data_IF_583147892002
#
_entry.id   IF_583147892002
#
_cell.length_a   1.000
_cell.length_b   1.000
_cell.length_c   1.000
_cell.angle_alpha   90.00
_cell.angle_beta   90.00
_cell.angle_gamma   90.00
#
_symmetry.space_group_name_H-M   'P 1'
#
loop_
_entity.id
_entity.type
_entity.pdbx_description
1 polymer ?
#
# COMPACT_ATOMS: atom_id res chain seq x y z
N UNK A 1 -12.19 -2.88 -26.88
CA UNK A 1 -12.59 -1.34 -26.51
C UNK A 1 -13.16 -1.12 -25.11
N UNK A 2 -14.45 -1.26 -25.19
CA UNK A 2 -15.49 -0.73 -23.87
C UNK A 2 -14.96 -1.44 -22.55
N UNK A 3 -13.77 -2.53 -22.07
CA UNK A 3 -13.47 -3.45 -21.52
C UNK A 3 -11.99 -2.87 -20.98
N UNK A 4 -11.02 -2.28 -21.96
CA UNK A 4 -10.10 -1.77 -21.68
C UNK A 4 -10.56 -0.21 -21.37
N UNK A 5 -10.80 0.39 -21.72
CA UNK A 5 -11.36 1.96 -21.17
C UNK A 5 -12.15 1.60 -19.56
N UNK A 6 -12.57 0.90 -19.45
CA UNK A 6 -12.68 0.67 -17.97
C UNK A 6 -11.69 0.45 -16.92
N UNK A 7 -10.60 -1.31 -17.65
CA UNK A 7 -10.13 -1.10 -16.50
C UNK A 7 -8.75 -0.35 -16.40
N UNK A 8 -8.25 0.90 -17.75
CA UNK A 8 -7.23 2.04 -17.68
C UNK A 8 -8.19 3.00 -15.79
N UNK A 9 -9.34 3.38 -16.36
CA UNK A 9 -9.98 3.51 -15.29
C UNK A 9 -10.43 3.18 -14.01
N UNK A 10 -10.20 2.03 -14.08
CA UNK A 10 -10.25 1.63 -12.36
C UNK A 10 -8.81 1.60 -12.24
N UNK A 11 -7.75 1.56 -13.16
CA UNK A 11 -6.47 1.41 -12.59
C UNK A 11 -5.87 2.85 -11.93
N UNK A 12 -6.45 3.82 -12.69
CA UNK A 12 -6.30 5.37 -12.62
C UNK A 12 -6.60 5.47 -11.15
N UNK A 13 -7.42 5.25 -11.10
CA UNK A 13 -8.55 5.59 -9.16
C UNK A 13 -7.65 4.74 -7.97
N UNK A 14 -7.21 3.52 -8.53
CA UNK A 14 -6.24 2.63 -8.07
C UNK A 14 -5.35 3.62 -7.51
N UNK A 15 -4.33 4.07 -8.21
CA UNK A 15 -2.97 5.02 -8.36
C UNK A 15 -3.44 6.14 -7.12
N UNK A 16 -4.67 6.52 -7.39
CA UNK A 16 -5.36 7.35 -6.20
C UNK A 16 -5.01 7.62 -5.16
N UNK A 17 -4.99 6.11 -4.42
CA UNK A 17 -5.20 5.97 -3.28
C UNK A 17 -3.91 5.60 -2.88
N UNK A 18 -2.87 5.15 -3.12
CA UNK A 18 -1.72 4.50 -2.82
C UNK A 18 -0.77 5.54 -3.82
N UNK A 19 -0.36 6.94 -2.71
CA UNK A 19 0.61 7.85 -3.02
C UNK A 19 1.93 7.54 -3.38
N UNK A 20 2.57 7.07 -2.62
CA UNK A 20 4.37 6.65 -2.18
C UNK A 20 4.31 6.03 -0.95
N UNK A 21 5.44 4.49 -1.35
CA UNK A 21 5.82 4.15 -0.07
C UNK A 21 6.91 4.93 1.02
N UNK A 22 7.21 4.82 2.22
CA UNK A 22 8.53 5.20 3.12
C UNK A 22 9.32 4.56 3.14
N UNK A 23 10.54 5.23 2.92
CA UNK A 23 11.91 4.43 2.73
C UNK A 23 12.28 4.97 4.37
N UNK A 24 11.86 4.88 5.23
CA UNK A 24 12.78 5.49 6.83
C UNK A 24 13.27 4.00 7.36
N UNK A 25 14.41 3.81 7.98
CA UNK A 25 14.49 3.19 9.14
C UNK A 25 13.64 2.44 9.50
N UNK A 26 12.69 3.68 10.74
CA UNK A 26 11.48 2.56 11.33
C UNK A 26 10.67 1.56 10.43
N UNK A 27 10.13 2.48 8.71
CA UNK A 27 9.54 1.47 7.52
C UNK A 27 10.23 0.17 7.02
N UNK A 28 11.93 -0.13 7.16
CA UNK A 28 12.66 -0.94 6.68
C UNK A 28 12.43 -2.05 7.69
N UNK A 29 12.78 -1.42 9.31
CA UNK A 29 12.29 -2.26 10.13
C UNK A 29 10.72 -3.25 10.52
N UNK A 30 10.29 -2.88 10.10
CA UNK A 30 8.52 -3.00 9.91
C UNK A 30 8.45 -4.28 9.04
N UNK A 31 8.90 -3.71 7.64
CA UNK A 31 9.68 -5.15 6.71
C UNK A 31 9.56 -6.39 7.07
N UNK A 32 11.02 -6.31 7.85
CA UNK A 32 11.53 -7.35 8.18
C UNK A 32 10.90 -8.08 9.53
N UNK A 33 10.56 -7.36 10.25
CA UNK A 33 10.12 -7.65 11.80
C UNK A 33 8.32 -8.46 11.53
N UNK A 34 7.99 -7.60 11.01
CA UNK A 34 6.31 -7.76 11.30
C UNK A 34 5.80 -7.82 9.93
N UNK A 35 6.16 -8.03 8.45
CA UNK A 35 5.61 -8.47 7.49
C UNK A 35 4.71 -7.11 7.28
N UNK A 36 5.09 -6.01 7.22
CA UNK A 36 4.09 -4.72 7.17
C UNK A 36 4.96 -3.75 5.99
N UNK A 37 3.93 -2.82 5.31
CA UNK A 37 4.73 -2.30 3.97
C UNK A 37 3.88 -0.81 4.85
N UNK A 38 4.56 0.23 4.72
CA UNK A 38 4.36 1.76 5.32
C UNK A 38 4.16 2.56 4.08
N UNK A 39 2.97 3.12 3.70
CA UNK A 39 2.56 4.25 2.63
C UNK A 39 2.19 5.28 3.20
N UNK A 40 1.97 6.37 2.48
CA UNK A 40 1.61 7.38 2.25
C UNK A 40 0.11 7.23 1.12
N UNK A 41 -1.01 7.79 1.40
CA UNK A 41 -1.88 7.55 0.58
C UNK A 41 -2.41 8.64 0.99
N UNK A 42 -3.84 8.74 0.31
CA UNK A 42 -4.38 9.92 -0.22
C UNK A 42 -5.32 10.21 1.37
N UNK A 43 -5.65 11.30 1.30
CA UNK A 43 -6.60 11.68 2.55
C UNK A 43 -8.02 11.19 2.96
N UNK A 44 -8.76 10.57 1.71
CA UNK A 44 -10.02 10.53 1.46
C UNK A 44 -10.35 8.90 1.60
N UNK A 45 -8.77 8.61 1.26
CA UNK A 45 -9.17 6.90 1.25
C UNK A 45 -9.24 6.33 2.47
N UNK A 46 -10.18 5.15 2.37
CA UNK A 46 -10.89 4.28 3.49
C UNK A 46 -9.96 3.32 3.75
N UNK A 47 -10.03 2.50 5.11
CA UNK A 47 -8.99 1.51 5.53
C UNK A 47 -9.24 0.04 3.93
N UNK A 48 -10.66 0.09 3.93
CA UNK A 48 -10.98 -0.63 2.74
C UNK A 48 -10.51 -0.49 1.20
N UNK A 49 -10.24 1.00 0.72
CA UNK A 49 -10.01 1.40 -0.65
C UNK A 49 -8.09 1.02 -0.30
N UNK A 50 -7.99 1.30 0.29
CA UNK A 50 -6.36 0.97 0.61
C UNK A 50 -6.16 -0.39 0.51
N UNK A 51 -6.88 -1.30 1.07
CA UNK A 51 -6.81 -2.76 0.91
C UNK A 51 -6.93 -2.90 -0.14
N UNK A 52 -7.79 -2.77 -0.65
CA UNK A 52 -8.24 -3.38 -2.28
C UNK A 52 -7.14 -2.87 -3.01
N UNK A 53 -7.27 -1.64 -3.14
CA UNK A 53 -5.93 -1.13 -3.92
C UNK A 53 -4.59 -1.49 -3.84
N UNK A 54 -3.83 -2.04 -2.83
CA UNK A 54 -2.61 -2.61 -2.70
C UNK A 54 -2.85 -4.46 -3.13
N UNK A 55 -3.49 -4.77 -2.97
CA UNK A 55 -3.65 -6.29 -3.06
C UNK A 55 -4.45 -6.44 -4.47
N UNK A 56 -4.77 -5.07 -5.11
CA UNK A 56 -4.74 -5.37 -6.87
C UNK A 56 -3.39 -5.39 -7.16
N UNK A 57 -2.73 -4.10 -6.79
CA UNK A 57 -1.26 -3.36 -7.65
C UNK A 57 -0.34 -4.57 -7.36
N UNK A 58 -0.66 -4.92 -6.26
CA UNK A 58 0.99 -5.91 -6.04
C UNK A 58 0.72 -7.56 -6.00
N UNK A 59 -0.71 -7.75 -6.16
CA UNK A 59 -1.37 -9.74 -6.69
C UNK A 59 -1.34 -10.32 -5.12
N UNK A 60 -1.67 -9.45 -4.34
CA UNK A 60 -0.91 -10.20 -2.87
C UNK A 60 -2.38 -9.94 -1.75
N UNK A 61 -2.34 -10.87 -0.76
CA UNK A 61 -3.47 -10.69 0.26
C UNK A 61 -3.42 -9.70 1.31
N UNK A 62 -3.90 -9.18 2.13
CA UNK A 62 -3.43 -8.51 3.20
C UNK A 62 -4.29 -8.81 4.31
N UNK A 63 -3.45 -8.90 5.19
CA UNK A 63 -4.18 -9.10 6.55
C UNK A 63 -5.00 -7.86 7.31
N UNK A 64 -4.58 -6.57 7.61
CA UNK A 64 -4.91 -5.68 8.16
C UNK A 64 -4.40 -4.88 7.61
N UNK A 65 -4.93 -3.35 7.83
CA UNK A 65 -4.82 -1.80 7.70
C UNK A 65 -4.80 -1.72 8.73
N UNK A 66 -3.73 -0.77 9.35
CA UNK A 66 -3.81 0.61 10.23
C UNK A 66 -3.50 1.69 9.37
N UNK A 67 -4.42 3.24 9.61
CA UNK A 67 -4.29 4.44 9.62
C UNK A 67 -4.01 5.09 10.44
N UNK A 68 -3.45 6.99 10.10
CA UNK A 68 -2.63 7.76 10.79
C UNK A 68 -2.62 9.14 10.27
N UNK A 69 -2.99 10.27 10.90
CA UNK A 69 -2.52 11.45 10.57
C UNK A 69 -1.27 11.85 11.07
N UNK A 70 -0.48 12.01 10.16
CA UNK A 70 1.02 12.60 10.46
C UNK A 70 0.25 14.11 10.72
N UNK A 71 1.17 14.91 11.72
CA UNK A 71 1.30 15.94 12.33
C UNK A 71 1.60 17.04 10.87
N UNK A 72 2.63 16.98 9.70
CA UNK A 72 2.16 17.15 8.76
C UNK A 72 0.62 17.17 7.35
N UNK A 73 -0.11 16.84 8.44
CA UNK A 73 -1.36 16.44 7.83
C UNK A 73 -1.36 15.37 6.51
N UNK A 74 -0.42 14.15 6.34
CA UNK A 74 -0.55 13.40 5.71
C UNK A 74 -0.66 11.84 5.78
N UNK A 75 -1.57 11.08 5.01
CA UNK A 75 -2.72 10.20 5.58
C UNK A 75 -1.59 8.88 5.64
N UNK A 76 -0.99 8.26 6.52
CA UNK A 76 0.11 7.15 7.14
C UNK A 76 -0.75 5.75 6.81
N UNK A 77 -0.19 5.25 6.23
CA UNK A 77 -1.11 3.72 6.40
C UNK A 77 0.24 2.81 6.58
N UNK A 78 -0.43 1.56 7.44
CA UNK A 78 0.82 0.68 7.86
C UNK A 78 -0.04 -0.62 7.25
N UNK A 79 0.27 -1.38 6.25
CA UNK A 79 -0.37 -2.36 5.85
C UNK A 79 0.14 -4.12 6.24
N UNK A 80 -0.34 -4.26 7.20
CA UNK A 80 0.23 -5.70 6.92
C UNK A 80 -0.29 -7.09 5.86
N UNK A 81 1.05 -7.68 5.02
CA UNK A 81 0.17 -8.99 4.43
C UNK A 81 0.26 -9.76 5.11
N UNK A 82 -0.38 -10.83 4.81
CA UNK A 82 -0.92 -12.57 4.93
C UNK A 82 0.58 -13.16 5.16
N UNK A 83 0.68 -14.12 5.99
CA UNK A 83 1.72 -14.82 6.10
C UNK A 83 2.51 -15.26 4.89
N UNK A 84 1.29 -15.62 3.85
CA UNK A 84 1.19 -16.35 2.79
C UNK A 84 2.45 -15.85 2.19
N UNK A 85 2.52 -13.87 1.92
CA UNK A 85 3.00 -13.10 1.40
C UNK A 85 3.83 -12.79 2.03
N UNK A 86 5.77 -12.16 1.13
CA UNK A 86 6.54 -11.39 1.74
C UNK A 86 6.52 -9.93 1.11
N UNK A 87 6.35 -8.95 2.59
CA UNK A 87 6.25 -7.50 2.42
C UNK A 87 8.38 -6.96 1.71
N UNK A 88 9.43 -7.97 1.94
CA UNK A 88 10.49 -7.63 1.60
C UNK A 88 10.39 -7.86 -0.09
N UNK A 89 10.25 -9.23 -0.43
CA UNK A 89 9.79 -9.08 -1.77
C UNK A 89 9.14 -7.90 -2.52
N UNK A 90 7.94 -7.09 -1.81
CA UNK A 90 7.29 -6.48 -2.70
C UNK A 90 8.06 -4.73 -2.61
N UNK A 91 8.86 -4.79 -1.37
CA UNK A 91 9.92 -3.80 -0.96
C UNK A 91 11.08 -3.42 -1.90
N UNK A 92 11.74 -4.57 -2.48
CA UNK A 92 12.57 -5.16 -3.51
C UNK A 92 12.31 -4.36 -5.03
N UNK A 93 11.01 -4.59 -4.79
CA UNK A 93 10.38 -4.52 -6.19
C UNK A 93 10.08 -3.44 -6.79
N UNK A 94 9.59 -1.85 -5.32
CA UNK A 94 9.40 -0.82 -5.07
C UNK A 94 10.84 -0.46 -5.35
N UNK A 95 12.29 -0.38 -4.63
CA UNK A 95 13.46 0.05 -4.64
C UNK A 95 13.75 0.66 -3.21
N UNK A 96 12.69 -0.09 -2.07
CA UNK A 96 13.26 0.09 -0.65
C UNK A 96 14.44 -0.22 -0.37
N UNK A 97 14.83 -1.57 -0.09
CA UNK A 97 15.57 -2.27 -0.08
C UNK A 97 16.96 -2.76 -1.12
#
# INVERSE_FOLDING_TARGET
MSSEISKLRETLRLTEILLYPLMTEKAVSLIETQNKLTFIVDLKASKGDIKRAFEKLFEVKVAEVKTLITPDGRKKAYIKLKPEYDASDIAVRLGIL
#
